data_IF_274204313623
#
_entry.id   IF_274204313623
#
_cell.length_a   1.000
_cell.length_b   1.000
_cell.length_c   1.000
_cell.angle_alpha   90.00
_cell.angle_beta   90.00
_cell.angle_gamma   90.00
#
_symmetry.space_group_name_H-M   'P 1'
#
loop_
_entity.id
_entity.type
_entity.pdbx_description
1 polymer ?
#
# COMPACT_ATOMS: atom_id res chain seq x y z
N UNK A 1 -22.55 11.27 -0.37
CA UNK A 1 -21.62 10.89 0.45
C UNK A 1 -21.15 9.81 0.57
N UNK A 2 -20.12 9.14 -0.01
CA UNK A 2 -19.78 8.04 0.46
C UNK A 2 -19.54 8.05 1.88
N UNK A 3 -20.06 6.89 2.51
CA UNK A 3 -20.18 6.26 3.81
C UNK A 3 -18.66 6.32 4.15
N UNK A 4 -17.53 7.06 4.62
CA UNK A 4 -16.31 6.45 5.49
C UNK A 4 -16.88 4.91 6.18
N UNK A 5 -16.13 4.14 5.56
CA UNK A 5 -16.09 2.87 5.91
C UNK A 5 -15.07 2.71 7.08
N UNK A 6 -15.80 2.13 8.18
CA UNK A 6 -14.99 2.18 9.57
C UNK A 6 -13.99 1.59 9.04
N UNK A 7 -12.98 2.23 9.93
CA UNK A 7 -11.26 2.32 9.75
C UNK A 7 -10.68 0.63 9.30
N UNK A 8 -10.76 0.12 8.28
CA UNK A 8 -10.35 -1.49 8.51
C UNK A 8 -9.57 -1.79 9.74
N UNK A 9 -9.30 -2.98 10.22
CA UNK A 9 -8.44 -3.12 11.07
C UNK A 9 -7.20 -3.19 10.80
N UNK A 10 -6.50 -2.64 11.35
CA UNK A 10 -4.69 -2.60 11.02
C UNK A 10 -4.22 -3.90 10.95
N UNK A 11 -3.89 -3.88 9.34
CA UNK A 11 -3.05 -5.28 9.29
C UNK A 11 -2.20 -4.99 7.98
N UNK A 12 -1.13 -5.98 8.06
CA UNK A 12 0.12 -5.70 7.14
C UNK A 12 -0.05 -5.21 5.69
N UNK A 13 -1.28 -5.88 5.17
CA UNK A 13 -1.80 -6.16 4.08
C UNK A 13 -2.39 -4.22 3.61
N UNK A 14 -3.19 -4.25 4.95
CA UNK A 14 -4.23 -2.64 4.70
C UNK A 14 -2.77 -1.71 4.84
N UNK A 15 -2.07 -1.91 5.62
CA UNK A 15 -0.40 -1.04 5.68
C UNK A 15 0.15 -0.79 4.59
N UNK A 16 0.25 -1.81 3.97
CA UNK A 16 1.12 -1.83 2.35
C UNK A 16 -0.25 -1.32 1.54
N UNK A 17 -1.11 -0.96 1.26
CA UNK A 17 -2.01 -0.21 0.31
C UNK A 17 -1.93 1.24 1.04
N UNK A 18 -2.32 1.69 1.92
CA UNK A 18 -1.64 2.94 2.94
C UNK A 18 -0.60 3.78 1.83
N UNK A 19 0.48 2.54 2.18
CA UNK A 19 2.01 2.99 1.66
C UNK A 19 1.90 3.19 0.59
N UNK A 20 1.29 2.36 -0.74
CA UNK A 20 1.07 2.50 -1.99
C UNK A 20 0.55 3.79 -2.21
N UNK A 21 -1.03 3.79 -1.82
CA UNK A 21 -1.57 5.27 -1.76
C UNK A 21 -0.31 6.66 -1.23
N UNK A 22 0.26 6.60 -0.07
CA UNK A 22 1.02 7.41 0.41
C UNK A 22 2.11 7.81 -0.69
N UNK A 23 2.77 6.61 -1.39
CA UNK A 23 3.98 7.28 -2.21
C UNK A 23 3.67 7.61 -3.94
N UNK A 24 2.16 7.15 -4.43
CA UNK A 24 1.40 7.83 -5.38
C UNK A 24 1.58 9.54 -5.14
N UNK A 25 1.15 10.28 -4.23
CA UNK A 25 0.94 11.18 -3.64
C UNK A 25 2.39 11.97 -2.83
N UNK A 26 3.04 11.47 -2.52
CA UNK A 26 4.11 11.83 -1.47
C UNK A 26 5.98 11.33 -2.11
N UNK A 27 5.73 10.04 -3.11
CA UNK A 27 6.59 9.76 -3.42
C UNK A 27 7.62 8.92 -2.18
N UNK A 28 8.40 8.50 -2.90
CA UNK A 28 9.53 7.47 -2.42
C UNK A 28 10.17 7.85 -0.70
N UNK A 29 10.78 8.87 -1.14
CA UNK A 29 11.85 9.36 -0.29
C UNK A 29 10.59 9.84 1.21
N UNK A 30 10.22 10.15 1.09
CA UNK A 30 9.02 10.70 1.78
C UNK A 30 8.47 9.67 2.77
N UNK A 31 8.38 8.49 2.24
CA UNK A 31 8.34 7.57 3.29
C UNK A 31 8.65 7.39 4.37
N UNK A 32 8.05 7.14 5.63
CA UNK A 32 8.64 7.35 7.23
C UNK A 32 7.61 6.76 7.64
N UNK A 33 7.95 4.99 9.05
CA UNK A 33 6.64 4.83 9.76
C UNK A 33 5.81 6.13 10.25
N UNK A 34 6.17 7.19 10.54
CA UNK A 34 5.72 8.39 10.79
C UNK A 34 4.41 9.16 9.99
N UNK A 35 5.21 9.33 9.11
CA UNK A 35 4.30 9.66 8.29
C UNK A 35 2.73 8.84 7.61
N UNK A 36 3.29 7.33 7.19
CA UNK A 36 2.13 6.70 6.76
C UNK A 36 1.31 6.70 8.03
N UNK A 37 2.04 6.31 9.26
CA UNK A 37 1.36 6.12 10.67
C UNK A 37 0.01 7.71 10.83
N UNK A 38 0.41 8.65 10.41
CA UNK A 38 -0.29 9.79 10.22
C UNK A 38 -1.40 9.75 9.54
N UNK A 39 -0.76 9.26 8.23
CA UNK A 39 -2.24 8.96 6.80
C UNK A 39 -3.08 7.86 7.51
N UNK A 40 -3.02 6.99 7.94
CA UNK A 40 -3.88 5.94 8.16
C UNK A 40 -4.68 6.23 9.37
N UNK A 41 -4.26 7.85 10.25
CA UNK A 41 -4.90 7.89 11.20
C UNK A 41 -4.73 7.38 12.81
N UNK A 42 -3.64 6.61 12.48
CA UNK A 42 -3.03 5.77 13.70
C UNK A 42 -1.73 6.49 13.95
N UNK A 43 -0.77 5.63 15.28
CA UNK A 43 0.40 6.22 15.69
C UNK A 43 1.61 4.77 15.06
N UNK A 44 2.54 5.86 15.07
CA UNK A 44 3.76 4.84 14.83
C UNK A 44 4.11 3.30 15.47
N UNK A 45 3.73 3.07 16.36
CA UNK A 45 3.99 1.94 17.69
C UNK A 45 3.21 0.61 17.17
N UNK A 46 1.67 1.52 16.01
CA UNK A 46 1.36 0.73 15.94
C UNK A 46 1.06 -0.33 14.92
N UNK A 47 1.95 0.75 14.06
CA UNK A 47 2.46 -0.18 13.01
C UNK A 47 3.56 -0.78 13.15
N UNK A 48 4.57 -0.86 14.00
CA UNK A 48 5.45 -2.18 14.26
C UNK A 48 4.85 -3.46 15.00
N UNK A 49 3.60 -3.72 15.10
CA UNK A 49 2.78 -4.56 15.74
C UNK A 49 2.69 -5.26 14.29
N UNK A 50 3.07 -4.77 13.08
CA UNK A 50 2.42 -5.44 11.70
C UNK A 50 3.93 -5.56 10.86
N UNK A 51 4.77 -4.83 11.02
CA UNK A 51 6.14 -4.27 9.99
C UNK A 51 7.02 -4.69 11.46
N UNK A 52 8.38 -4.75 10.72
CA UNK A 52 9.50 -4.89 11.92
C UNK A 52 10.17 -3.65 11.63
N UNK A 53 10.03 -3.07 10.21
CA UNK A 53 10.96 -1.76 9.99
C UNK A 53 10.71 -1.17 8.90
N UNK A 54 11.05 -0.19 8.88
CA UNK A 54 10.70 0.72 7.72
C UNK A 54 11.44 0.08 6.08
N UNK A 55 12.04 -0.63 6.17
CA UNK A 55 12.90 -1.59 5.38
C UNK A 55 11.90 -2.54 5.17
N UNK A 56 11.82 -3.11 5.75
CA UNK A 56 10.72 -4.21 6.04
C UNK A 56 9.20 -3.82 5.24
N UNK A 57 8.45 -2.95 5.91
CA UNK A 57 7.65 -2.36 5.03
C UNK A 57 7.73 -1.94 3.34
N UNK A 58 9.01 -0.97 3.13
CA UNK A 58 9.40 -0.85 1.85
C UNK A 58 10.04 -2.32 0.70
N UNK A 59 10.41 -3.17 1.37
CA UNK A 59 10.20 -4.59 0.73
C UNK A 59 8.88 -5.16 0.78
N UNK A 60 8.11 -5.22 1.92
CA UNK A 60 6.46 -5.63 1.31
C UNK A 60 5.85 -4.87 -0.12
N UNK A 61 6.04 -3.38 0.25
CA UNK A 61 5.63 -2.30 -1.19
C UNK A 61 6.21 -3.11 -2.15
N UNK A 62 7.87 -3.09 -2.48
CA UNK A 62 8.23 -3.53 -3.56
C UNK A 62 7.64 -4.74 -4.31
N UNK A 63 7.57 -5.78 -3.16
CA UNK A 63 6.87 -7.49 -3.78
C UNK A 63 5.23 -6.76 -4.12
N UNK A 64 4.71 -6.30 -3.63
CA UNK A 64 2.99 -5.93 -3.95
C UNK A 64 3.71 -5.22 -5.19
N UNK A 65 4.12 -4.34 -5.49
CA UNK A 65 4.00 -3.64 -7.11
C UNK A 65 4.48 -4.83 -8.56
N UNK A 66 5.56 -5.64 -7.82
CA UNK A 66 6.24 -6.85 -8.24
C UNK A 66 5.37 -7.57 -8.91
N UNK A 67 4.18 -8.16 -7.85
CA UNK A 67 3.02 -9.02 -8.17
C UNK A 67 1.90 -8.55 -8.82
N UNK A 68 1.94 -7.16 -8.64
CA UNK A 68 0.77 -6.56 -9.38
C UNK A 68 0.93 -6.67 -10.91
N UNK A 69 2.38 -6.21 -11.38
CA UNK A 69 3.03 -5.92 -13.14
C UNK A 69 2.79 -7.48 -13.27
N UNK A 70 3.32 -8.72 -12.64
CA UNK A 70 3.31 -9.74 -12.85
C UNK A 70 1.69 -10.13 -13.31
N UNK A 71 0.68 -10.12 -12.62
CA UNK A 71 -0.55 -9.78 -12.60
C UNK A 71 -0.91 -9.24 -13.79
N UNK A 72 -0.58 -7.97 -13.90
CA UNK A 72 -1.23 -7.08 -14.87
C UNK A 72 -0.57 -7.87 -16.93
N UNK A 73 0.97 -8.33 -16.77
CA UNK A 73 1.10 -8.71 -17.90
C UNK A 73 0.31 -10.37 -18.22
N UNK A 74 0.10 -11.02 -17.22
CA UNK A 74 -0.63 -12.39 -17.52
C UNK A 74 -1.57 -12.34 -17.95
N UNK A 75 -2.50 -11.14 -17.60
CA UNK A 75 -3.64 -10.60 -17.82
C UNK A 75 -3.61 -10.26 -19.53
N UNK A 76 -2.82 -9.32 -19.59
CA UNK A 76 -2.45 -9.03 -21.50
C UNK A 76 -2.19 -10.42 -22.57
N UNK A 77 -1.66 -11.16 -21.58
CA UNK A 77 -1.48 -12.36 -22.30
C UNK A 77 -2.35 -13.29 -23.07
N UNK A 78 -3.48 -13.10 -21.82
CA UNK A 78 -5.03 -14.17 -21.76
C UNK A 78 -5.60 -13.17 -22.23
N UNK A 79 -5.45 -12.23 -23.67
CA UNK A 79 -6.33 -11.32 -24.21
C UNK A 79 -7.68 -10.61 -23.38
N UNK A 80 -6.89 -10.38 -21.79
CA UNK A 80 -8.03 -9.48 -21.34
C UNK A 80 -7.85 -8.25 -20.93
N UNK A 81 -8.65 -7.77 -21.19
CA UNK A 81 -7.81 -5.95 -21.20
C UNK A 81 -8.05 -5.72 -19.58
N UNK A 82 -6.71 -4.62 -20.02
CA UNK A 82 -6.39 -4.69 -18.27
C UNK A 82 -7.22 -3.21 -18.33
N UNK A 83 -8.26 -3.02 -17.17
CA UNK A 83 -8.48 -1.52 -16.83
C UNK A 83 -7.49 -1.11 -16.08
N UNK A 84 -7.06 -0.32 -16.63
CA UNK A 84 -5.81 0.49 -15.57
C UNK A 84 -6.92 1.16 -14.59
N UNK A 85 -6.18 0.71 -13.49
CA UNK A 85 -6.97 0.99 -12.21
C UNK A 85 -6.92 2.66 -12.14
N UNK A 86 -7.93 3.68 -12.46
CA UNK A 86 -8.02 4.73 -11.92
C UNK A 86 -8.36 5.26 -10.95
N UNK A 87 -7.53 5.44 -10.25
CA UNK A 87 -7.94 6.21 -8.49
C UNK A 87 -8.72 6.99 -8.58
#
# INVERSE_FOLDING_TARGET
MKAAARPAKLSRDSIVEGALTFLDREGWDSLTINALATQLGTKGPSLYNHVDSLEDLRRAVRVRVIDDIITMLNRVGEGVPVMTRYW
#
